data_IF_118164118895
#
_entry.id   IF_118164118895
#
_cell.length_a   1.000
_cell.length_b   1.000
_cell.length_c   1.000
_cell.angle_alpha   90.00
_cell.angle_beta   90.00
_cell.angle_gamma   90.00
#
_symmetry.space_group_name_H-M   'P 1'
#
loop_
_entity.id
_entity.type
_entity.pdbx_description
1 polymer ?
#
# COMPACT_ATOMS: atom_id res chain seq x y z
N UNK A 1 3.45 17.16 -10.90
CA UNK A 1 2.46 17.01 -9.33
C UNK A 1 0.66 17.56 -9.72
N UNK A 2 -0.29 16.41 -9.63
CA UNK A 2 -1.69 16.74 -9.40
C UNK A 2 -1.98 17.31 -8.06
N UNK A 3 -3.11 18.19 -7.94
CA UNK A 3 -3.44 18.10 -6.67
C UNK A 3 -5.20 18.60 -6.97
N UNK A 4 -5.81 17.89 -5.91
CA UNK A 4 -7.33 18.02 -5.94
C UNK A 4 -8.23 17.84 -4.63
N UNK A 5 -9.04 17.56 -4.33
CA UNK A 5 -9.49 17.26 -3.43
C UNK A 5 -11.15 15.96 -3.25
N UNK A 6 -10.78 14.94 -2.82
CA UNK A 6 -12.08 14.32 -2.64
C UNK A 6 -12.80 14.24 -0.97
N UNK A 7 -13.83 14.17 -1.49
CA UNK A 7 -14.85 14.30 0.09
C UNK A 7 -14.25 14.99 1.05
N UNK A 8 -13.89 16.06 0.33
CA UNK A 8 -13.12 17.44 1.21
C UNK A 8 -11.88 16.82 2.24
N UNK A 9 -11.20 15.90 1.70
CA UNK A 9 -9.50 15.72 1.45
C UNK A 9 -8.52 15.90 0.86
N UNK A 10 -7.51 16.69 0.83
CA UNK A 10 -6.42 16.93 0.12
C UNK A 10 -5.94 15.96 0.01
N UNK A 11 -5.81 15.79 -1.77
CA UNK A 11 -4.83 14.61 -2.59
C UNK A 11 -3.77 15.42 -3.21
N UNK A 12 -2.54 14.72 -3.02
CA UNK A 12 -1.13 15.34 -3.66
C UNK A 12 -1.04 13.46 -4.62
N UNK A 13 -0.45 14.18 -5.93
CA UNK A 13 -0.34 12.80 -6.46
C UNK A 13 1.06 13.65 -7.50
N UNK A 14 2.41 12.62 -6.68
CA UNK A 14 3.98 13.24 -7.66
C UNK A 14 3.83 12.20 -8.46
N UNK A 15 4.79 12.89 -9.77
CA UNK A 15 5.06 12.50 -10.81
C UNK A 15 5.41 11.09 -10.84
N UNK A 16 6.34 10.53 -9.63
CA UNK A 16 7.16 9.42 -9.46
C UNK A 16 6.00 8.42 -9.25
N UNK A 17 4.98 8.48 -8.92
CA UNK A 17 4.04 7.58 -8.53
C UNK A 17 3.28 6.97 -9.97
N UNK A 18 2.90 8.01 -10.58
CA UNK A 18 2.90 7.12 -12.39
C UNK A 18 3.58 6.71 -13.05
N UNK A 19 4.96 7.44 -12.71
CA UNK A 19 6.26 6.41 -13.67
C UNK A 19 6.25 4.83 -12.64
N UNK A 20 5.63 4.51 -11.68
CA UNK A 20 6.30 3.75 -10.83
C UNK A 20 4.96 2.61 -11.18
N UNK A 21 3.92 3.09 -11.38
CA UNK A 21 2.71 1.91 -12.24
C UNK A 21 2.97 1.61 -13.92
N UNK A 22 3.35 3.04 -14.15
CA UNK A 22 3.97 2.58 -15.39
C UNK A 22 4.77 1.66 -15.70
N UNK A 23 6.24 1.38 -15.41
CA UNK A 23 7.55 0.45 -14.64
C UNK A 23 6.91 -0.92 -14.35
N UNK A 24 5.88 -0.80 -13.52
CA UNK A 24 5.21 -2.66 -13.08
C UNK A 24 4.13 -2.75 -13.74
N UNK A 25 3.12 -1.88 -14.74
CA UNK A 25 2.71 -2.32 -15.62
C UNK A 25 2.97 -2.33 -16.83
N UNK A 26 4.48 -2.53 -17.42
CA UNK A 26 5.41 -3.08 -18.01
C UNK A 26 5.26 -2.59 -19.41
N UNK A 27 5.93 -1.18 -18.88
CA UNK A 27 6.12 -0.23 -19.94
C UNK A 27 6.86 -0.62 -20.77
N UNK A 28 7.80 -1.77 -20.84
CA UNK A 28 8.55 -2.47 -22.09
C UNK A 28 7.50 -3.23 -22.84
N UNK A 29 6.35 -3.41 -22.65
CA UNK A 29 5.70 -3.97 -23.55
C UNK A 29 4.72 -2.76 -24.14
N UNK A 30 5.14 -1.62 -23.87
CA UNK A 30 3.84 -0.56 -24.79
C UNK A 30 4.66 0.05 -26.20
N UNK A 31 5.39 -0.31 -26.21
CA UNK A 31 5.66 -0.05 -28.30
C UNK A 31 4.32 -0.66 -29.18
N UNK A 32 3.69 -1.45 -28.79
CA UNK A 32 2.67 -1.76 -29.56
C UNK A 32 1.18 -0.81 -29.08
N UNK A 33 0.22 -0.56 -29.81
CA UNK A 33 -0.81 -0.26 -29.72
C UNK A 33 -1.91 -1.04 -28.05
N UNK A 34 -1.93 -1.84 -28.30
CA UNK A 34 -2.17 -3.02 -27.64
C UNK A 34 -1.77 -2.94 -26.18
N UNK A 35 -0.60 -3.14 -26.42
CA UNK A 35 0.97 -3.17 -24.89
C UNK A 35 0.06 -1.45 -24.34
N UNK A 36 0.17 -0.12 -24.63
CA UNK A 36 0.21 0.81 -24.59
C UNK A 36 -1.20 1.08 -23.83
N UNK A 37 -2.40 0.42 -24.64
CA UNK A 37 -3.69 0.21 -23.70
C UNK A 37 -3.47 -0.48 -22.56
N UNK A 38 -2.87 -1.62 -22.44
CA UNK A 38 -2.66 -2.53 -21.47
C UNK A 38 -2.26 -1.78 -20.56
N UNK A 39 -0.90 -1.22 -20.27
CA UNK A 39 -0.33 -0.17 -19.65
C UNK A 39 -1.45 1.11 -18.78
N UNK A 40 -2.02 1.81 -20.19
CA UNK A 40 -2.93 2.12 -18.83
C UNK A 40 -3.97 2.31 -18.55
N UNK A 41 -4.56 0.82 -18.62
CA UNK A 41 -5.50 0.30 -18.01
C UNK A 41 -5.07 0.05 -16.33
N UNK A 42 -3.99 -0.50 -16.37
CA UNK A 42 -2.51 -0.82 -15.55
C UNK A 42 -2.56 0.31 -14.22
N UNK A 43 -2.50 1.25 -15.15
CA UNK A 43 -2.14 2.98 -13.98
C UNK A 43 -3.18 2.98 -13.57
N UNK A 44 -4.58 2.87 -14.72
CA UNK A 44 -5.91 3.36 -13.91
C UNK A 44 -6.23 2.69 -12.90
N UNK A 45 -5.99 0.82 -12.74
CA UNK A 45 -6.30 0.33 -11.67
C UNK A 45 -5.51 0.24 -10.45
N UNK A 46 -4.25 0.36 -11.06
CA UNK A 46 -3.79 0.62 -9.76
C UNK A 46 -3.70 2.23 -8.94
N UNK A 47 -3.73 2.79 -9.81
CA UNK A 47 -4.23 4.84 -9.15
C UNK A 47 -5.44 4.30 -8.58
N UNK A 48 -6.59 3.89 -8.81
CA UNK A 48 -7.83 3.80 -7.95
C UNK A 48 -7.61 2.84 -6.90
N UNK A 49 -6.83 1.56 -7.11
CA UNK A 49 -6.56 1.27 -5.79
C UNK A 49 -5.76 1.69 -5.00
N UNK A 50 -4.82 1.91 -4.82
CA UNK A 50 -4.09 2.50 -3.88
C UNK A 50 -5.08 3.79 -3.16
N UNK A 51 -5.77 4.72 -4.13
CA UNK A 51 -6.26 5.67 -3.94
C UNK A 51 -7.19 5.59 -2.80
N UNK A 52 -8.34 4.06 -3.04
CA UNK A 52 -9.08 3.67 -2.00
C UNK A 52 -8.52 3.41 -0.80
N UNK A 53 -7.30 2.53 -0.86
CA UNK A 53 -6.58 2.63 0.20
C UNK A 53 -6.90 3.44 1.00
N UNK A 54 -6.13 4.39 0.83
CA UNK A 54 -5.39 5.94 1.37
C UNK A 54 -6.74 6.16 1.89
N UNK A 55 -7.66 6.26 1.30
CA UNK A 55 -9.23 6.86 1.55
C UNK A 55 -9.57 6.13 2.46
N UNK A 56 -9.23 4.24 2.20
CA UNK A 56 -9.95 3.68 3.95
C UNK A 56 -9.16 3.97 5.08
N UNK A 57 -7.91 4.97 5.40
CA UNK A 57 -7.04 5.63 6.43
C UNK A 57 -7.52 6.62 6.37
N UNK A 58 -7.86 7.57 5.45
CA UNK A 58 -8.17 8.99 5.82
C UNK A 58 -9.66 8.64 5.92
N UNK A 59 -11.13 8.37 5.70
CA UNK A 59 -11.90 8.70 6.31
C UNK A 59 -12.30 8.15 7.78
N UNK A 60 -11.05 7.23 7.98
CA UNK A 60 -11.57 6.43 9.19
C UNK A 60 -10.72 7.36 10.37
N UNK A 61 -9.68 7.81 9.64
CA UNK A 61 -9.23 9.04 10.81
C UNK A 61 -9.91 9.98 10.92
N UNK A 62 -10.49 10.33 9.82
CA UNK A 62 -11.84 11.62 10.39
C UNK A 62 -12.87 11.43 10.84
N UNK A 63 -12.93 10.34 11.10
CA UNK A 63 -14.32 9.84 11.92
C UNK A 63 -13.73 9.92 13.26
N UNK A 64 -12.65 9.31 13.77
CA UNK A 64 -11.75 10.46 14.98
C UNK A 64 -11.52 11.56 15.20
N UNK A 65 -12.23 12.45 14.55
CA UNK A 65 -12.00 14.02 14.45
C UNK A 65 -10.59 14.36 13.98
N UNK A 66 -9.52 13.67 13.39
CA UNK A 66 -8.06 13.86 12.69
C UNK A 66 -8.55 14.62 11.19
N UNK A 67 -7.76 16.06 11.00
CA UNK A 67 -7.92 16.46 9.99
C UNK A 67 -6.67 15.69 9.48
N UNK A 68 -7.42 15.20 7.94
CA UNK A 68 -6.34 14.43 7.09
C UNK A 68 -5.65 14.92 5.86
N UNK A 69 -4.81 14.50 5.27
CA UNK A 69 -4.29 14.42 3.47
C UNK A 69 -3.78 13.16 3.03
N UNK A 70 -3.71 13.26 2.04
CA UNK A 70 -3.62 11.79 1.09
C UNK A 70 -2.42 12.09 0.26
N UNK A 71 -1.09 11.76 0.47
CA UNK A 71 0.13 11.97 -0.88
C UNK A 71 0.20 10.79 -1.54
N UNK A 72 0.05 10.70 -2.98
CA UNK A 72 0.57 9.47 -3.43
C UNK A 72 2.17 9.55 -4.10
N UNK A 73 3.29 8.57 -3.94
CA UNK A 73 4.27 8.87 -4.50
C UNK A 73 4.97 7.63 -4.68
N UNK A 74 5.91 7.81 -5.04
CA UNK A 74 6.40 6.56 -6.12
C UNK A 74 6.37 5.10 -5.13
N UNK A 75 6.19 4.82 -4.02
CA UNK A 75 6.14 3.35 -3.84
C UNK A 75 5.05 3.19 -2.63
N UNK A 76 3.77 3.86 -3.57
CA UNK A 76 2.45 3.85 -2.95
C UNK A 76 1.88 5.12 -2.54
N UNK A 77 1.20 5.24 -1.36
CA UNK A 77 0.34 6.63 -0.65
C UNK A 77 0.73 6.48 0.87
N UNK A 78 0.52 7.66 1.30
CA UNK A 78 0.27 7.68 2.84
C UNK A 78 -0.40 8.42 3.11
N UNK A 79 -1.59 8.27 4.11
CA UNK A 79 -2.50 9.28 4.59
C UNK A 79 -1.51 9.64 6.20
N UNK A 80 -1.42 11.45 6.02
CA UNK A 80 -1.53 12.26 6.69
C UNK A 80 -1.75 12.85 8.07
N UNK A 81 -2.06 12.91 9.32
CA UNK A 81 -2.72 13.39 10.63
C UNK A 81 -2.31 14.43 11.52
N UNK A 82 -2.01 15.24 10.98
CA UNK A 82 -1.34 16.52 11.47
C UNK A 82 -2.03 16.58 12.45
N UNK A 83 -1.31 17.11 13.70
CA UNK A 83 -1.51 17.11 15.43
C UNK A 83 -2.57 16.36 15.54
N UNK A 84 -2.95 14.85 15.25
CA UNK A 84 -3.80 14.34 15.82
C UNK A 84 -3.01 13.54 16.60
N UNK A 85 -3.42 12.59 17.89
CA UNK A 85 -2.76 11.44 18.23
C UNK A 85 -3.98 10.47 18.53
N UNK A 86 -3.94 9.47 17.99
CA UNK A 86 -4.39 8.45 17.96
C UNK A 86 -4.71 7.52 19.32
N UNK A 87 -5.91 6.65 20.38
CA UNK A 87 -5.66 6.19 21.58
C UNK A 87 -5.00 4.44 20.05
N UNK A 88 -4.66 3.79 20.71
CA UNK A 88 -4.38 2.52 19.99
C UNK A 88 -5.18 1.81 19.24
N UNK A 89 -6.32 1.61 19.98
CA UNK A 89 -7.98 1.05 18.85
C UNK A 89 -7.67 2.12 17.77
N UNK A 90 -7.68 3.35 18.31
CA UNK A 90 -8.12 4.21 16.82
C UNK A 90 -7.36 4.03 16.10
N UNK A 91 -6.17 3.80 16.04
CA UNK A 91 -4.62 3.99 15.38
C UNK A 91 -4.37 2.30 14.90
N UNK A 92 -5.00 1.30 15.57
CA UNK A 92 -5.45 0.31 15.07
C UNK A 92 -6.62 0.19 14.02
N UNK A 93 -7.67 0.75 14.22
CA UNK A 93 -8.41 0.80 13.39
C UNK A 93 -8.47 1.75 11.84
N UNK A 94 -7.37 2.51 11.97
CA UNK A 94 -7.29 3.54 11.37
C UNK A 94 -6.31 2.87 10.11
N UNK A 95 -5.60 2.09 10.74
CA UNK A 95 -4.68 1.38 10.15
C UNK A 95 -4.87 0.35 9.66
N UNK A 96 -6.51 -0.11 10.12
CA UNK A 96 -6.90 -1.64 9.19
C UNK A 96 -7.47 -1.18 7.85
N UNK A 97 -8.05 0.29 8.29
CA UNK A 97 -8.62 0.28 7.10
C UNK A 97 -8.16 0.58 5.37
N UNK A 98 -7.70 0.57 5.75
CA UNK A 98 -6.82 0.75 4.18
C UNK A 98 -6.83 -0.42 3.67
N UNK A 99 -6.24 -1.63 4.31
CA UNK A 99 -6.09 -3.24 3.74
C UNK A 99 -7.93 -3.53 3.35
N UNK A 100 -8.56 -2.97 4.46
CA UNK A 100 -9.90 -3.42 4.45
C UNK A 100 -10.53 -2.94 3.57
N UNK A 101 -10.74 -1.45 2.65
CA UNK A 101 -10.97 -0.88 1.61
C UNK A 101 -10.76 -1.72 0.57
N UNK A 102 -9.62 -1.81 0.28
CA UNK A 102 -8.96 -2.37 -0.71
C UNK A 102 -9.03 -3.77 -1.05
N UNK A 103 -9.48 -4.52 0.15
CA UNK A 103 -9.75 -5.87 -0.27
C UNK A 103 -11.53 -5.95 -0.55
N UNK A 104 -11.88 -5.24 0.06
CA UNK A 104 -13.82 -4.86 -0.38
C UNK A 104 -13.38 -4.76 -1.68
N UNK A 105 -12.61 -3.55 -2.35
CA UNK A 105 -12.69 -2.87 -3.39
C UNK A 105 -12.33 -4.39 -4.82
N UNK A 106 -11.38 -4.96 -4.26
CA UNK A 106 -10.67 -6.45 -5.24
C UNK A 106 -11.86 -7.09 -5.03
N UNK A 107 -12.84 -7.94 -3.79
CA UNK A 107 -13.78 -8.58 -3.91
C UNK A 107 -15.12 -8.31 -4.37
N UNK A 108 -14.97 -6.85 -4.62
CA UNK A 108 -16.43 -6.56 -5.55
C UNK A 108 -16.48 -6.61 -6.83
N UNK A 109 -14.95 -6.43 -7.45
CA UNK A 109 -14.25 -6.47 -8.75
C UNK A 109 -14.39 -8.11 -9.06
N UNK A 110 -14.17 -9.36 -8.45
CA UNK A 110 -14.41 -10.16 -8.09
C UNK A 110 -15.44 -11.10 -8.05
N UNK A 111 -16.34 -10.71 -7.36
CA UNK A 111 -17.82 -10.94 -7.31
C UNK A 111 -18.33 -10.76 -8.94
N UNK A 112 -18.42 -9.19 -9.38
CA UNK A 112 -18.56 -8.76 -10.85
C UNK A 112 -17.72 -9.86 -11.94
N UNK A 113 -16.82 -10.24 -11.47
CA UNK A 113 -15.99 -11.08 -12.50
C UNK A 113 -16.44 -12.49 -12.89
N UNK A 114 -17.17 -13.10 -11.71
CA UNK A 114 -18.01 -14.77 -11.19
C UNK A 114 -19.16 -14.24 -11.48
N UNK A 115 -20.12 -13.34 -11.50
CA UNK A 115 -21.49 -13.26 -11.63
C UNK A 115 -22.04 -12.32 -12.42
N UNK A 116 -21.18 -11.64 -12.74
CA UNK A 116 -21.85 -10.60 -13.81
C UNK A 116 -21.81 -10.95 -15.02
N UNK A 117 -22.13 -10.17 -16.37
CA UNK A 117 -22.08 -10.53 -17.37
C UNK A 117 -21.18 -10.48 -18.33
N UNK A 118 -20.69 -10.98 -19.44
CA UNK A 118 -19.36 -11.15 -20.30
C UNK A 118 -18.67 -9.91 -19.99
N UNK A 119 -17.60 -9.14 -20.03
CA UNK A 119 -17.13 -8.06 -20.30
C UNK A 119 -16.44 -8.08 -21.71
N UNK A 120 -17.02 -6.87 -22.44
CA UNK A 120 -15.86 -6.95 -22.97
C UNK A 120 -14.43 -6.88 -23.12
N UNK A 121 -13.39 -7.01 -23.74
CA UNK A 121 -12.16 -7.82 -23.69
C UNK A 121 -11.65 -6.64 -23.28
N UNK A 122 -11.47 -5.27 -23.48
CA UNK A 122 -10.85 -4.37 -22.72
C UNK A 122 -11.73 -4.06 -20.86
N UNK A 123 -12.62 -3.89 -20.98
CA UNK A 123 -13.15 -4.11 -19.62
C UNK A 123 -12.60 -5.06 -18.89
N UNK A 124 -12.69 -6.83 -19.52
CA UNK A 124 -12.16 -7.91 -18.56
C UNK A 124 -10.21 -7.48 -18.27
N UNK A 125 -9.95 -7.27 -19.36
CA UNK A 125 -8.51 -6.72 -18.44
C UNK A 125 -8.38 -5.74 -17.46
N UNK A 126 -9.27 -4.18 -17.42
CA UNK A 126 -9.37 -3.57 -16.63
C UNK A 126 -9.84 -4.64 -15.48
N UNK A 127 -10.73 -5.26 -15.27
CA UNK A 127 -11.34 -6.31 -13.95
C UNK A 127 -10.21 -6.76 -13.33
N UNK A 128 -9.60 -7.39 -14.17
CA UNK A 128 -8.68 -8.51 -13.93
C UNK A 128 -7.39 -7.68 -13.38
N UNK A 129 -7.07 -6.45 -13.66
CA UNK A 129 -6.32 -6.00 -12.99
C UNK A 129 -6.54 -5.05 -11.93
N UNK A 130 -7.71 -5.00 -11.59
CA UNK A 130 -7.99 -4.32 -10.28
C UNK A 130 -8.58 -5.26 -9.20
N UNK A 131 -8.74 -6.66 -9.35
CA UNK A 131 -8.71 -7.58 -8.65
C UNK A 131 -6.86 -7.77 -8.08
N UNK A 132 -6.42 -8.55 -9.44
CA UNK A 132 -5.24 -8.53 -9.00
C UNK A 132 -4.23 -7.38 -8.24
N UNK A 133 -4.56 -5.97 -8.48
CA UNK A 133 -3.73 -5.24 -7.82
C UNK A 133 -3.95 -4.91 -6.42
N UNK A 134 -5.58 -4.88 -6.61
CA UNK A 134 -6.32 -4.53 -4.70
C UNK A 134 -5.66 -5.80 -3.49
N UNK A 135 -5.50 -7.13 -4.06
CA UNK A 135 -5.92 -8.31 -3.80
C UNK A 135 -3.99 -8.72 -3.43
N UNK A 136 -3.20 -8.28 -4.19
CA UNK A 136 -1.66 -8.33 -4.17
C UNK A 136 -1.28 -6.91 -3.23
N UNK A 137 -1.81 -6.06 -3.48
CA UNK A 137 -1.30 -4.80 -2.88
C UNK A 137 -1.63 -5.19 -1.42
N UNK A 138 -3.09 -5.37 -1.01
CA UNK A 138 -3.44 -5.18 0.39
C UNK A 138 -2.72 -6.32 1.45
N UNK A 139 -2.48 -7.36 0.61
CA UNK A 139 -1.38 -8.58 1.20
C UNK A 139 -0.46 -8.21 1.47
N UNK A 140 0.37 -7.28 0.86
CA UNK A 140 1.91 -6.78 0.34
C UNK A 140 1.60 -5.94 1.90
N UNK A 141 0.98 -5.05 1.57
CA UNK A 141 0.53 -3.96 3.33
C UNK A 141 0.10 -4.50 4.75
N UNK A 142 -0.36 -5.72 4.46
CA UNK A 142 -0.36 -6.84 5.74
C UNK A 142 0.71 -7.63 6.18
N UNK A 143 1.50 -7.41 5.53
CA UNK A 143 3.29 -8.39 5.88
C UNK A 143 3.38 -7.23 7.34
N UNK A 144 3.79 -8.36 8.34
CA UNK A 144 4.03 -7.16 9.41
C UNK A 144 5.76 -6.87 9.57
N UNK A 145 6.31 -5.89 8.49
CA UNK A 145 7.01 -5.35 8.33
C UNK A 145 7.07 -3.38 8.53
N UNK A 146 7.28 -2.65 9.18
CA UNK A 146 6.88 -1.55 9.67
C UNK A 146 7.99 -0.54 8.10
N UNK A 147 7.74 0.15 7.47
CA UNK A 147 6.52 1.00 8.05
C UNK A 147 5.33 0.79 6.88
N UNK A 148 4.92 -0.95 6.78
CA UNK A 148 3.54 -1.61 6.26
C UNK A 148 2.53 -1.10 7.13
N UNK A 149 1.34 -1.63 7.05
CA UNK A 149 0.27 -1.71 8.07
C UNK A 149 0.28 -2.90 8.61
N UNK A 150 0.31 -3.64 8.43
CA UNK A 150 0.99 -5.08 8.73
C UNK A 150 1.89 -4.54 9.91
N UNK A 151 2.92 -3.84 9.77
CA UNK A 151 4.00 -3.54 10.74
C UNK A 151 3.82 -2.82 12.09
N UNK A 152 2.41 -1.84 11.09
CA UNK A 152 1.72 -0.98 12.60
C UNK A 152 0.67 -1.64 13.32
N UNK A 153 -0.08 -2.30 12.65
CA UNK A 153 -1.09 -3.03 12.97
C UNK A 153 -0.74 -3.64 14.36
N UNK A 154 0.82 -4.08 13.79
CA UNK A 154 1.55 -5.57 14.59
C UNK A 154 1.93 -4.46 16.21
N UNK A 155 2.78 -3.13 15.87
CA UNK A 155 2.56 -2.17 16.69
C UNK A 155 2.00 -1.82 17.66
N UNK A 156 0.35 -1.51 16.87
CA UNK A 156 -0.77 -1.26 17.83
C UNK A 156 -1.25 -2.32 18.54
N UNK A 157 -0.96 -3.91 18.50
CA UNK A 157 -1.57 -4.87 18.90
C UNK A 157 -0.49 -5.27 20.04
N UNK A 158 0.87 -5.00 20.26
CA UNK A 158 2.27 -5.10 21.31
C UNK A 158 2.12 -3.91 22.34
N UNK A 159 2.09 -2.91 21.62
CA UNK A 159 1.68 -1.49 22.17
C UNK A 159 3.01 -1.18 22.50
N UNK A 160 2.98 0.34 22.59
CA UNK A 160 4.64 1.10 22.61
C UNK A 160 6.12 0.54 23.42
N UNK A 161 5.70 -0.18 24.70
CA UNK A 161 6.66 -0.86 25.06
C UNK A 161 7.45 -1.94 24.62
N UNK A 162 6.66 -2.63 23.87
CA UNK A 162 6.67 -3.49 23.02
C UNK A 162 7.83 -3.20 21.67
N UNK A 163 8.21 -2.01 21.09
CA UNK A 163 8.57 -1.46 19.98
C UNK A 163 9.57 -2.05 19.31
N UNK A 164 10.61 -2.46 20.36
CA UNK A 164 11.75 -2.74 19.82
C UNK A 164 11.80 -4.41 20.00
N UNK A 165 10.50 -5.26 20.04
CA UNK A 165 10.16 -6.24 19.34
C UNK A 165 9.04 -6.11 17.88
N UNK A 166 8.65 -5.18 17.95
CA UNK A 166 8.11 -4.75 16.66
C UNK A 166 8.91 -4.70 15.62
N UNK A 167 10.25 -4.11 15.67
CA UNK A 167 10.82 -4.01 15.20
C UNK A 167 12.11 -5.02 14.72
N UNK A 168 12.25 -5.82 15.75
CA UNK A 168 12.89 -7.25 15.56
C UNK A 168 12.17 -7.69 14.66
N UNK A 169 10.75 -8.17 14.67
CA UNK A 169 9.88 -8.89 13.54
C UNK A 169 10.00 -8.51 12.26
N UNK A 170 9.80 -6.86 12.29
CA UNK A 170 9.81 -6.43 11.13
C UNK A 170 11.01 -6.43 10.25
N UNK A 171 12.20 -6.38 10.93
CA UNK A 171 13.27 -6.41 10.31
C UNK A 171 13.82 -8.09 9.64
N UNK A 172 13.39 -8.93 10.87
CA UNK A 172 13.42 -10.51 10.33
C UNK A 172 12.00 -10.54 8.97
N UNK A 173 11.22 -10.46 9.12
CA UNK A 173 10.49 -11.00 8.21
C UNK A 173 10.82 -9.82 6.95
N UNK A 174 10.88 -8.52 6.86
CA UNK A 174 11.31 -8.31 5.86
C UNK A 174 12.33 -8.54 4.82
N UNK A 175 13.80 -9.25 5.98
CA UNK A 175 14.79 -10.12 5.15
C UNK A 175 14.57 -11.21 4.07
N UNK A 176 13.30 -12.35 5.52
CA UNK A 176 12.83 -13.43 4.58
C UNK A 176 12.30 -12.67 3.43
N UNK A 177 11.13 -12.10 3.68
CA UNK A 177 10.33 -12.17 2.67
C UNK A 177 10.89 -11.39 1.34
N UNK A 178 11.54 -10.37 1.31
CA UNK A 178 12.84 -10.11 0.36
C UNK A 178 13.45 -11.72 -0.43
N UNK A 179 13.66 -12.31 0.35
CA UNK A 179 14.56 -13.67 -0.05
C UNK A 179 13.66 -14.84 -1.00
N UNK A 180 12.56 -14.68 -0.32
CA UNK A 180 11.21 -15.41 -0.64
C UNK A 180 10.98 -15.03 -2.10
N UNK A 181 10.52 -13.67 -2.17
CA UNK A 181 10.00 -13.13 -2.94
C UNK A 181 11.15 -12.90 -4.52
N UNK A 182 12.20 -12.81 -4.42
CA UNK A 182 13.33 -12.89 -5.00
C UNK A 182 13.24 -14.17 -5.72
N UNK A 183 13.22 -15.32 -4.92
CA UNK A 183 13.16 -17.00 -5.32
C UNK A 183 12.03 -17.19 -6.12
N UNK A 184 10.85 -16.36 -5.96
CA UNK A 184 9.63 -16.37 -7.03
C UNK A 184 9.29 -16.03 -7.75
N UNK A 185 9.61 -14.69 -7.75
CA UNK A 185 9.26 -13.91 -8.97
C UNK A 185 10.16 -13.73 -9.82
N UNK A 186 11.76 -14.07 -9.28
CA UNK A 186 13.06 -13.40 -10.19
C UNK A 186 13.25 -11.70 -10.28
N UNK A 187 11.86 -11.33 -9.68
CA UNK A 187 11.98 -9.49 -9.75
C UNK A 187 12.82 -9.17 -8.56
N UNK A 188 13.61 -7.80 -9.05
CA UNK A 188 14.04 -7.07 -8.00
C UNK A 188 13.70 -6.43 -6.99
N UNK A 189 12.23 -5.41 -7.50
CA UNK A 189 11.71 -4.12 -7.07
C UNK A 189 11.21 -4.91 -6.33
N UNK A 190 10.42 -5.55 -5.82
CA UNK A 190 9.90 -5.60 -4.44
C UNK A 190 10.58 -6.02 -3.35
N UNK A 191 11.55 -7.25 -3.77
CA UNK A 191 12.51 -7.44 -2.63
C UNK A 191 13.69 -6.38 -2.35
N UNK A 192 14.18 -5.94 -3.24
CA UNK A 192 14.65 -4.70 -2.65
C UNK A 192 13.84 -3.80 -1.67
N UNK A 193 12.70 -3.25 -2.07
CA UNK A 193 12.15 -2.64 -1.08
C UNK A 193 11.61 -3.19 0.84
N UNK A 194 11.65 -4.22 0.43
CA UNK A 194 11.26 -5.16 1.67
C UNK A 194 12.58 -5.14 2.40
N UNK A 195 14.11 -5.52 2.11
CA UNK A 195 15.16 -5.17 2.15
C UNK A 195 15.49 -3.99 2.61
N UNK A 196 15.33 -2.82 1.90
CA UNK A 196 15.21 -1.33 2.50
C UNK A 196 14.69 -1.19 3.76
N UNK A 197 13.35 -1.84 3.64
CA UNK A 197 12.81 -1.51 5.08
C UNK A 197 13.12 -2.55 6.02
N UNK A 198 13.89 -3.76 6.13
CA UNK A 198 14.79 -4.08 6.90
C UNK A 198 16.06 -3.76 7.46
N UNK A 199 16.56 -3.28 6.57
CA UNK A 199 17.77 -2.14 6.78
C UNK A 199 16.83 -0.68 7.43
N UNK A 200 16.36 -0.50 7.18
CA UNK A 200 15.46 0.99 8.61
C UNK A 200 15.45 0.64 9.51
N UNK A 201 14.42 -0.60 9.62
CA UNK A 201 14.11 -0.75 10.99
C UNK A 201 15.28 -1.42 11.91
N UNK A 202 16.67 -2.33 11.54
CA UNK A 202 17.65 -2.04 11.66
C UNK A 202 18.41 -1.08 12.41
N UNK A 203 18.36 0.04 11.46
CA UNK A 203 18.81 1.09 12.05
C UNK A 203 18.21 1.60 13.12
N UNK A 204 16.86 1.80 13.59
CA UNK A 204 15.98 1.89 14.55
C UNK A 204 16.93 1.30 15.82
N UNK A 205 16.63 0.06 15.39
CA UNK A 205 16.92 -0.70 16.46
C UNK A 205 18.60 0.03 16.98
N UNK A 206 19.46 0.26 15.95
CA UNK A 206 20.91 0.55 16.73
C UNK A 206 20.17 2.09 17.06
N UNK A 207 20.06 2.93 17.01
CA UNK A 207 19.81 4.25 17.49
C UNK A 207 19.00 4.35 18.81
N UNK A 208 18.02 3.29 19.22
CA UNK A 208 17.21 2.93 20.11
C UNK A 208 18.56 2.57 21.45
N UNK A 209 19.54 1.63 21.15
CA UNK A 209 20.44 1.03 21.94
C UNK A 209 21.64 1.83 22.56
N UNK A 210 21.86 2.86 21.19
CA UNK A 210 22.68 4.30 21.39
C UNK A 210 22.15 5.20 22.50
N UNK A 211 20.87 5.59 22.32
CA UNK A 211 20.54 6.09 23.17
C UNK A 211 19.95 6.22 24.87
N UNK A 212 20.21 5.05 24.86
CA UNK A 212 20.28 4.79 26.23
C UNK A 212 18.46 4.46 26.89
N UNK A 213 17.64 4.04 25.57
CA UNK A 213 15.99 3.85 25.67
C UNK A 213 15.67 2.64 25.87
#
# INVERSE_FOLDING_TARGET
MVRFSLFGIPIEIQPWFWLTLALVGGINGASTPAGFLAMMLFILAGFISVLIHELGHALTGRRFGAATAITLHAFGGYASFPANRFTRGQDFLVTAAGPAFQIALGGLFLAFHAYGPEAPPMLAMFIRDMIWISIAWAVLNLIPVLPLDGGRLMASILGPRQIGLTLKISMIVGIVGAGLLFKFTGSFLFPIFLAMMAYQNWQEIQQRRRGGL
#
